data_IF_975664662594
#
_entry.id   IF_975664662594
#
_cell.length_a   1.000
_cell.length_b   1.000
_cell.length_c   1.000
_cell.angle_alpha   90.00
_cell.angle_beta   90.00
_cell.angle_gamma   90.00
#
_symmetry.space_group_name_H-M   'P 1'
#
loop_
_entity.id
_entity.type
_entity.pdbx_description
1 polymer ?
#
# COMPACT_ATOMS: atom_id res chain seq x y z
N UNK A 1 -32.66 -24.01 1.27
CA UNK A 1 -32.54 -23.10 2.77
C UNK A 1 -33.32 -23.28 3.78
N UNK A 2 -33.08 -23.46 5.18
CA UNK A 2 -33.68 -23.77 6.15
C UNK A 2 -34.47 -22.48 6.54
N UNK A 3 -35.59 -22.59 6.80
CA UNK A 3 -36.06 -21.03 7.25
C UNK A 3 -36.74 -21.46 8.36
N UNK A 4 -36.23 -20.76 9.89
CA UNK A 4 -37.00 -21.21 11.07
C UNK A 4 -38.23 -19.82 11.12
N UNK A 5 -38.19 -18.80 11.03
CA UNK A 5 -38.71 -17.45 11.11
C UNK A 5 -38.22 -16.18 10.21
N UNK A 6 -38.07 -17.05 8.76
CA UNK A 6 -37.67 -15.84 7.87
C UNK A 6 -38.71 -14.58 7.75
N UNK A 7 -37.18 -13.20 8.04
CA UNK A 7 -38.24 -11.79 8.03
C UNK A 7 -36.80 -10.77 7.90
N UNK A 8 -37.75 -9.54 7.48
CA UNK A 8 -36.71 -8.69 7.94
C UNK A 8 -36.69 -8.60 9.62
N UNK A 9 -35.16 -8.13 10.03
CA UNK A 9 -35.25 -8.14 11.22
C UNK A 9 -35.89 -6.99 11.92
N UNK A 10 -35.97 -7.07 13.32
CA UNK A 10 -36.86 -5.96 14.02
C UNK A 10 -36.20 -4.76 14.20
N UNK A 11 -34.87 -4.83 14.46
CA UNK A 11 -34.21 -3.75 14.87
C UNK A 11 -32.74 -3.83 13.70
N UNK A 12 -32.77 -2.80 12.64
CA UNK A 12 -31.40 -2.86 12.03
C UNK A 12 -30.30 -1.59 12.14
N UNK A 13 -29.04 -1.90 13.06
CA UNK A 13 -28.71 -1.46 13.50
C UNK A 13 -27.26 -0.61 12.72
N UNK A 14 -26.94 0.05 13.48
CA UNK A 14 -25.65 0.87 12.12
C UNK A 14 -24.64 -0.25 12.02
N UNK A 15 -24.50 -1.05 13.00
CA UNK A 15 -23.37 -2.24 12.37
C UNK A 15 -23.69 -2.80 11.11
N UNK A 16 -25.43 -3.49 11.13
CA UNK A 16 -25.69 -4.04 10.24
C UNK A 16 -25.33 -3.05 8.69
N UNK A 17 -26.11 -2.21 9.02
CA UNK A 17 -25.65 -1.07 7.62
C UNK A 17 -24.28 -0.57 7.25
N UNK A 18 -23.16 -0.51 8.14
CA UNK A 18 -22.07 -0.43 8.05
C UNK A 18 -21.87 -1.76 7.11
N UNK A 19 -22.26 -3.08 7.83
CA UNK A 19 -21.52 -3.85 6.81
C UNK A 19 -21.87 -4.34 5.70
N UNK A 20 -22.84 -3.54 5.45
CA UNK A 20 -24.18 -3.63 4.26
C UNK A 20 -23.03 -2.37 3.08
N UNK A 21 -22.86 -1.83 3.33
CA UNK A 21 -22.17 -0.75 2.95
C UNK A 21 -20.74 -1.16 2.13
N UNK A 22 -19.81 -2.13 3.30
CA UNK A 22 -18.86 -2.62 3.23
C UNK A 22 -18.81 -3.56 2.03
N UNK A 23 -19.22 -4.55 1.65
CA UNK A 23 -20.06 -5.84 1.25
C UNK A 23 -20.44 -4.82 -0.58
N UNK A 24 -21.36 -3.89 -0.31
CA UNK A 24 -21.03 -3.84 -1.64
C UNK A 24 -20.33 -2.57 -1.98
N UNK A 25 -19.34 -1.93 -1.40
CA UNK A 25 -18.07 -1.41 -1.85
C UNK A 25 -17.42 -2.11 -2.64
N UNK A 26 -17.39 -3.39 -1.51
CA UNK A 26 -16.16 -4.49 -2.13
C UNK A 26 -16.68 -5.36 -3.17
N UNK A 27 -17.70 -5.31 -3.63
CA UNK A 27 -18.73 -5.98 -4.93
C UNK A 27 -17.85 -5.02 -6.15
N UNK A 28 -17.63 -3.75 -5.70
CA UNK A 28 -17.08 -2.63 -6.99
C UNK A 28 -15.89 -3.26 -7.72
N UNK A 29 -14.59 -3.98 -6.66
CA UNK A 29 -13.41 -4.12 -6.63
C UNK A 29 -13.28 -5.98 -6.66
N UNK A 30 -12.72 -6.46 -7.54
CA UNK A 30 -12.12 -7.69 -7.33
C UNK A 30 -11.10 -7.93 -8.05
N UNK A 31 -9.97 -8.50 -6.90
CA UNK A 31 -8.20 -8.51 -7.37
C UNK A 31 -7.63 -7.07 -7.54
N UNK A 32 -8.21 -6.45 -7.09
CA UNK A 32 -8.00 -4.87 -7.35
C UNK A 32 -8.57 -3.88 -8.65
N UNK A 33 -9.16 -5.00 -9.54
CA UNK A 33 -9.56 -3.98 -10.35
C UNK A 33 -11.03 -3.32 -10.17
N UNK A 34 -11.60 -2.55 -11.00
CA UNK A 34 -13.27 -1.65 -10.46
C UNK A 34 -13.76 -2.68 -11.50
N UNK A 35 -14.86 -3.56 -11.11
CA UNK A 35 -15.73 -4.10 -11.74
C UNK A 35 -17.33 -3.77 -11.27
N UNK A 36 -17.98 -3.20 -11.84
CA UNK A 36 -19.18 -2.18 -11.53
C UNK A 36 -20.28 -3.44 -11.55
N UNK A 37 -19.65 -4.08 -12.58
CA UNK A 37 -21.40 -5.14 -12.95
C UNK A 37 -21.49 -5.99 -12.19
N UNK A 38 -20.93 -6.34 -10.69
CA UNK A 38 -20.82 -6.98 -9.48
C UNK A 38 -21.43 -6.45 -9.05
N UNK A 39 -22.16 -5.06 -8.72
CA UNK A 39 -22.49 -4.05 -7.55
C UNK A 39 -23.91 -4.49 -7.67
N UNK A 40 -25.13 -4.94 -8.39
CA UNK A 40 -26.13 -5.30 -7.50
C UNK A 40 -25.92 -6.41 -7.10
N UNK A 41 -25.32 -7.78 -7.93
CA UNK A 41 -25.07 -8.88 -6.96
C UNK A 41 -24.49 -8.02 -5.49
N UNK A 42 -23.62 -7.83 -5.36
CA UNK A 42 -23.13 -7.06 -3.85
C UNK A 42 -24.39 -6.67 -3.42
N UNK A 43 -25.24 -5.96 -3.66
CA UNK A 43 -25.96 -4.85 -2.84
C UNK A 43 -27.59 -6.60 -2.49
N UNK A 44 -27.65 -7.31 -3.35
CA UNK A 44 -28.99 -8.63 -2.73
C UNK A 44 -28.06 -9.39 -2.08
N UNK A 45 -26.93 -9.86 -2.11
CA UNK A 45 -26.13 -10.61 -0.92
C UNK A 45 -26.27 -9.59 0.18
N UNK A 46 -25.75 -8.61 0.17
CA UNK A 46 -25.75 -8.07 1.36
C UNK A 46 -26.69 -7.68 2.21
N UNK A 47 -27.88 -7.05 1.07
CA UNK A 47 -29.22 -7.50 2.02
C UNK A 47 -29.53 -8.61 2.55
N UNK A 48 -29.55 -9.11 1.96
CA UNK A 48 -30.10 -10.80 2.08
C UNK A 48 -29.37 -11.23 4.01
N UNK A 49 -27.83 -11.25 3.44
CA UNK A 49 -27.23 -11.35 4.77
C UNK A 49 -27.39 -10.56 5.93
N UNK A 50 -27.28 -9.05 6.15
CA UNK A 50 -27.37 -8.36 7.10
C UNK A 50 -28.71 -8.01 7.84
N UNK A 51 -29.41 -7.67 6.48
CA UNK A 51 -31.21 -7.49 7.04
C UNK A 51 -31.96 -8.11 7.32
N UNK A 52 -32.09 -9.92 6.79
CA UNK A 52 -32.84 -10.22 7.27
C UNK A 52 -32.24 -11.60 8.32
N UNK A 53 -33.23 -12.41 8.94
CA UNK A 53 -32.70 -13.03 10.05
C UNK A 53 -33.67 -14.72 9.90
N UNK A 54 -33.75 -15.04 10.60
CA UNK A 54 -34.79 -16.39 10.43
C UNK A 54 -34.76 -17.55 9.59
N UNK A 55 -33.21 -17.50 9.23
CA UNK A 55 -32.68 -18.55 7.82
C UNK A 55 -31.28 -19.05 8.57
N UNK A 56 -31.09 -20.39 7.57
CA UNK A 56 -29.97 -20.89 7.66
C UNK A 56 -29.18 -21.85 6.18
N UNK A 57 -28.42 -21.17 5.48
CA UNK A 57 -27.89 -21.79 4.32
C UNK A 57 -27.64 -23.03 4.71
N UNK A 58 -28.10 -23.47 3.40
CA UNK A 58 -27.17 -25.19 3.49
C UNK A 58 -25.84 -25.10 2.27
N UNK A 59 -25.58 -26.33 2.33
CA UNK A 59 -24.18 -26.31 1.69
C UNK A 59 -24.52 -26.19 0.56
N UNK A 60 -23.61 -25.09 -0.33
CA UNK A 60 -23.73 -24.62 -1.70
C UNK A 60 -25.10 -23.45 -2.47
N UNK A 61 -25.61 -23.30 -0.99
CA UNK A 61 -27.08 -21.94 -1.75
C UNK A 61 -26.07 -20.72 -1.04
N UNK A 62 -26.66 -19.89 -2.04
CA UNK A 62 -25.70 -18.34 -1.84
C UNK A 62 -27.08 -17.13 -1.76
N UNK A 63 -27.22 -16.30 -0.86
CA UNK A 63 -27.84 -15.16 -1.34
C UNK A 63 -28.99 -14.96 -2.82
N UNK A 64 -27.46 -14.35 -3.49
CA UNK A 64 -27.90 -14.30 -5.14
C UNK A 64 -28.97 -15.42 -5.63
N UNK A 65 -28.30 -16.92 -5.69
CA UNK A 65 -29.13 -17.88 -6.22
C UNK A 65 -30.79 -17.58 -5.79
N UNK A 66 -30.99 -17.86 -4.24
CA UNK A 66 -32.19 -17.53 -3.66
C UNK A 66 -33.10 -16.86 -3.91
N UNK A 67 -32.34 -15.39 -3.99
CA UNK A 67 -33.09 -13.83 -4.55
C UNK A 67 -33.75 -14.16 -5.87
N UNK A 68 -33.65 -15.32 -6.56
CA UNK A 68 -34.25 -15.73 -8.26
C UNK A 68 -35.24 -17.15 -7.83
N UNK A 69 -34.64 -17.65 -6.44
CA UNK A 69 -35.49 -19.27 -7.07
C UNK A 69 -37.04 -19.45 -5.84
N UNK A 70 -36.49 -18.35 -4.78
CA UNK A 70 -37.09 -18.57 -3.20
C UNK A 70 -37.92 -17.21 -3.47
N UNK A 71 -39.25 -17.19 -3.47
CA UNK A 71 -40.25 -16.18 -3.82
C UNK A 71 -40.34 -15.14 -1.99
N UNK A 72 -40.09 -15.63 -0.96
CA UNK A 72 -40.16 -15.13 0.18
C UNK A 72 -38.80 -14.30 0.23
N UNK A 73 -37.78 -14.83 -0.05
CA UNK A 73 -36.29 -14.01 0.25
C UNK A 73 -36.60 -12.77 -1.17
N UNK A 74 -37.24 -13.38 -1.86
CA UNK A 74 -37.01 -12.47 -3.56
C UNK A 74 -37.99 -11.02 -2.49
N UNK A 75 -38.92 -11.47 -2.40
CA UNK A 75 -40.15 -10.25 -1.46
C UNK A 75 -39.48 -9.88 -0.71
N UNK A 76 -38.48 -9.92 0.37
CA UNK A 76 -38.13 -9.36 1.90
C UNK A 76 -36.88 -8.19 0.88
N UNK A 77 -36.39 -9.09 0.13
CA UNK A 77 -35.08 -8.07 -0.43
C UNK A 77 -35.13 -6.94 -1.40
N UNK A 78 -36.45 -7.21 -2.23
CA UNK A 78 -37.38 -6.39 -2.84
C UNK A 78 -38.06 -5.16 -1.89
N UNK A 79 -38.06 -5.30 -0.74
CA UNK A 79 -38.67 -4.37 0.29
C UNK A 79 -37.90 -3.01 0.42
N UNK A 80 -36.46 -3.62 0.27
CA UNK A 80 -35.04 -2.86 0.51
C UNK A 80 -34.75 -1.80 -0.89
N UNK A 81 -34.90 -3.14 -2.31
CA UNK A 81 -33.88 -2.52 -3.38
C UNK A 81 -34.79 -1.93 -4.13
N UNK A 82 -36.40 -2.91 -4.47
CA UNK A 82 -37.09 -2.03 -5.47
C UNK A 82 -38.35 -1.66 -5.01
N UNK A 83 -38.51 -1.44 -3.75
CA UNK A 83 -39.78 -0.58 -3.23
C UNK A 83 -39.69 0.89 -3.22
N UNK A 84 -40.82 1.39 -4.40
CA UNK A 84 -41.33 2.78 -4.55
C UNK A 84 -41.59 3.44 -3.28
N UNK A 85 -42.07 2.85 -2.11
CA UNK A 85 -42.71 3.59 -0.83
C UNK A 85 -41.67 4.11 -0.22
N UNK A 86 -41.41 5.60 -0.47
CA UNK A 86 -40.57 6.58 0.47
C UNK A 86 -40.44 6.32 1.40
N UNK A 87 -41.63 6.96 2.47
CA UNK A 87 -42.09 6.43 3.65
C UNK A 87 -41.60 5.05 4.04
N UNK A 88 -41.86 3.71 3.44
CA UNK A 88 -41.18 2.71 4.51
C UNK A 88 -39.55 2.53 5.10
N UNK A 89 -39.41 2.55 6.15
CA UNK A 89 -38.38 2.30 6.83
C UNK A 89 -37.18 1.85 6.04
N UNK A 90 -37.48 0.84 5.34
CA UNK A 90 -36.35 -0.22 4.65
C UNK A 90 -36.26 0.99 3.55
N UNK A 91 -36.83 1.35 3.03
CA UNK A 91 -36.08 2.48 1.74
C UNK A 91 -35.80 3.53 1.93
N UNK A 92 -35.90 4.09 3.67
CA UNK A 92 -35.05 5.25 4.41
C UNK A 92 -33.73 4.55 4.46
N UNK A 93 -33.58 3.50 5.10
CA UNK A 93 -31.91 2.17 5.16
C UNK A 93 -31.75 2.41 3.99
N UNK A 94 -31.44 1.49 3.13
CA UNK A 94 -31.54 1.77 1.97
C UNK A 94 -30.57 3.15 1.07
N UNK A 95 -31.42 4.12 1.31
CA UNK A 95 -31.22 5.52 0.83
C UNK A 95 -29.49 5.79 1.77
N UNK A 96 -29.67 6.18 3.09
CA UNK A 96 -28.88 5.82 3.41
C UNK A 96 -27.66 5.31 3.35
N UNK A 97 -27.81 3.67 3.02
CA UNK A 97 -26.67 2.79 2.82
C UNK A 97 -26.18 3.37 1.17
N UNK A 98 -26.91 3.37 0.10
CA UNK A 98 -26.85 3.89 -0.59
C UNK A 98 -25.82 5.19 -1.43
N UNK A 99 -26.40 6.42 -0.37
CA UNK A 99 -25.26 7.82 -0.53
C UNK A 99 -23.76 6.97 0.47
N UNK A 100 -23.83 6.43 1.76
CA UNK A 100 -22.78 6.24 2.16
C UNK A 100 -21.86 5.38 1.33
N UNK A 101 -22.60 4.19 0.32
CA UNK A 101 -21.36 3.51 -0.72
C UNK A 101 -20.96 4.37 -1.58
N UNK A 102 -21.91 5.32 -2.23
CA UNK A 102 -21.59 6.20 -3.14
C UNK A 102 -20.68 6.87 -3.12
N UNK A 103 -20.28 7.33 -1.56
CA UNK A 103 -19.31 8.44 -1.20
C UNK A 103 -17.86 7.50 -0.94
N UNK A 104 -17.81 6.27 -0.08
CA UNK A 104 -16.83 5.60 -0.08
C UNK A 104 -16.74 4.58 -1.20
N UNK A 105 -17.19 4.59 -2.04
CA UNK A 105 -16.64 4.13 -3.80
C UNK A 105 -16.07 5.16 -4.55
N UNK A 106 -16.40 6.43 -4.22
CA UNK A 106 -15.94 7.76 -4.64
C UNK A 106 -14.32 7.82 -4.28
N UNK A 107 -14.06 7.41 -2.52
CA UNK A 107 -12.87 7.76 -2.19
C UNK A 107 -11.85 6.85 -2.43
N UNK A 108 -12.74 5.39 -2.38
CA UNK A 108 -11.92 3.91 -3.00
C UNK A 108 -11.48 3.80 -4.47
N UNK A 109 -12.09 4.80 -5.46
CA UNK A 109 -11.39 4.74 -7.19
C UNK A 109 -10.57 5.78 -6.91
N UNK A 110 -10.54 7.17 -6.13
CA UNK A 110 -9.15 7.93 -6.12
C UNK A 110 -8.37 7.57 -5.61
N UNK A 111 -8.44 6.82 -4.61
CA UNK A 111 -7.32 6.16 -3.59
C UNK A 111 -6.63 5.28 -4.47
N UNK A 112 -7.02 4.59 -5.32
CA UNK A 112 -6.58 3.48 -6.32
C UNK A 112 -5.97 3.94 -7.50
N UNK A 113 -6.45 5.29 -8.03
CA UNK A 113 -5.96 6.12 -9.30
C UNK A 113 -4.74 6.51 -8.13
N UNK A 114 -4.36 6.99 -7.12
CA UNK A 114 -3.06 8.17 -6.33
C UNK A 114 -2.43 7.08 -6.02
N UNK A 115 -3.17 5.68 -5.75
CA UNK A 115 -1.95 4.61 -5.21
C UNK A 115 -0.88 4.46 -6.71
N UNK A 116 -1.84 4.27 -7.56
CA UNK A 116 -1.05 3.71 -9.34
C UNK A 116 0.07 5.09 -9.38
N UNK A 117 -0.67 5.94 -9.45
CA UNK A 117 0.11 7.24 -9.42
C UNK A 117 1.73 7.28 -8.51
N UNK A 118 1.82 6.88 -7.24
CA UNK A 118 2.73 7.34 -6.55
C UNK A 118 3.69 6.10 -6.85
N UNK A 119 2.88 4.54 -7.53
CA UNK A 119 3.57 3.64 -8.20
C UNK A 119 4.71 3.87 -9.03
N UNK A 120 4.04 4.98 -10.08
CA UNK A 120 4.56 5.52 -10.88
C UNK A 120 5.71 6.31 -11.09
N UNK A 121 5.17 7.29 -9.97
CA UNK A 121 5.82 8.23 -9.54
C UNK A 121 7.82 7.17 -9.00
N UNK A 122 7.03 6.57 -8.15
CA UNK A 122 8.69 5.84 -7.52
C UNK A 122 9.06 5.20 -8.50
N UNK A 123 8.57 4.35 -10.01
CA UNK A 123 9.18 3.77 -11.11
C UNK A 123 9.84 4.75 -12.02
N UNK A 124 9.57 6.10 -12.21
CA UNK A 124 10.07 7.34 -12.65
C UNK A 124 11.50 7.53 -11.93
N UNK A 125 11.18 7.96 -10.39
CA UNK A 125 12.15 8.65 -9.89
C UNK A 125 13.54 7.04 -9.43
N UNK A 126 13.00 5.80 -9.86
CA UNK A 126 13.57 4.22 -9.19
C UNK A 126 14.72 4.43 -10.92
N UNK A 127 13.61 4.51 -12.22
CA UNK A 127 14.75 4.36 -13.08
C UNK A 127 15.85 5.65 -13.54
N UNK A 128 15.42 7.15 -13.06
CA UNK A 128 16.37 8.27 -12.63
C UNK A 128 17.61 7.59 -11.95
N UNK A 129 17.57 7.11 -10.97
CA UNK A 129 18.15 6.66 -9.88
C UNK A 129 19.08 5.41 -10.67
N UNK A 130 18.66 4.88 -11.19
CA UNK A 130 19.13 3.16 -11.63
C UNK A 130 19.99 4.15 -12.98
N UNK A 131 19.59 5.13 -14.06
CA UNK A 131 20.28 5.59 -14.79
C UNK A 131 21.46 6.45 -14.21
N UNK A 132 21.48 7.01 -13.03
CA UNK A 132 22.93 7.85 -12.37
C UNK A 132 23.46 6.67 -12.08
N UNK A 133 23.42 5.32 -11.70
CA UNK A 133 24.48 4.44 -11.01
C UNK A 133 24.40 3.86 -12.57
N UNK A 134 24.30 3.45 -13.53
CA UNK A 134 24.57 2.62 -14.89
C UNK A 134 25.61 3.88 -15.76
N UNK A 135 25.29 4.88 -15.42
CA UNK A 135 26.42 5.65 -16.20
C UNK A 135 27.34 6.16 -14.87
N UNK A 136 27.63 5.86 -13.55
CA UNK A 136 28.50 6.07 -12.70
C UNK A 136 29.33 4.61 -12.84
N UNK A 137 28.68 3.70 -12.98
CA UNK A 137 29.68 2.55 -13.65
C UNK A 137 30.30 2.21 -15.29
N UNK A 138 29.67 2.73 -15.72
CA UNK A 138 29.56 3.02 -17.41
C UNK A 138 30.97 3.75 -17.75
N UNK A 139 31.03 4.88 -16.80
CA UNK A 139 32.34 5.69 -16.53
C UNK A 139 33.64 5.09 -15.75
N UNK A 140 33.41 4.11 -14.50
CA UNK A 140 33.88 3.69 -14.68
C UNK A 140 34.96 2.28 -15.02
N UNK A 141 33.85 1.81 -15.81
CA UNK A 141 34.57 0.32 -16.98
C UNK A 141 34.89 1.32 -17.76
N UNK A 142 34.87 2.31 -18.29
CA UNK A 142 35.61 2.92 -19.68
C UNK A 142 36.95 3.41 -18.80
N UNK A 143 37.04 3.66 -17.68
CA UNK A 143 39.00 3.85 -17.55
C UNK A 143 39.51 2.86 -18.44
N UNK A 144 40.48 3.60 -19.42
CA UNK A 144 41.52 2.65 -19.97
C UNK A 144 42.68 2.90 -19.28
N UNK A 145 42.47 2.00 -17.97
CA UNK A 145 44.04 2.20 -16.77
C UNK A 145 45.09 1.96 -17.81
N UNK A 146 45.05 0.84 -18.80
CA UNK A 146 46.20 0.97 -19.41
C UNK A 146 46.37 2.20 -20.89
N UNK A 147 45.84 2.95 -20.88
CA UNK A 147 46.60 4.67 -21.37
C UNK A 147 47.40 5.75 -20.38
N UNK A 148 47.58 5.10 -19.30
CA UNK A 148 48.38 5.74 -18.51
C UNK A 148 49.99 5.49 -18.81
N UNK A 149 50.56 6.34 -19.21
CA UNK A 149 52.43 6.43 -19.31
C UNK A 149 52.86 6.08 -17.96
N UNK A 150 54.19 5.79 -18.45
CA UNK A 150 54.55 5.55 -16.84
C UNK A 150 55.38 7.12 -16.20
N UNK A 151 55.22 8.36 -16.78
CA UNK A 151 55.20 9.02 -16.62
C UNK A 151 54.09 9.90 -16.14
N UNK A 152 53.50 9.56 -16.61
CA UNK A 152 51.39 10.16 -15.84
C UNK A 152 51.25 9.29 -14.01
N UNK A 153 52.28 8.18 -14.00
CA UNK A 153 51.97 7.18 -13.21
C UNK A 153 52.84 7.70 -12.01
N UNK A 154 54.06 8.66 -12.71
CA UNK A 154 55.33 9.07 -11.41
C UNK A 154 54.55 10.55 -11.09
N UNK A 155 54.13 11.16 -12.03
CA UNK A 155 53.32 12.34 -11.88
C UNK A 155 52.27 12.28 -10.42
N UNK A 156 51.70 11.08 -10.51
CA UNK A 156 50.32 10.94 -9.57
C UNK A 156 51.41 10.44 -8.14
N UNK A 157 52.12 9.40 -8.43
CA UNK A 157 52.46 9.58 -7.58
C UNK A 157 53.37 10.33 -6.57
N UNK A 158 54.07 11.39 -7.37
CA UNK A 158 54.60 12.55 -6.57
C UNK A 158 53.19 13.16 -5.83
N UNK A 159 52.01 13.42 -6.76
CA UNK A 159 51.12 14.27 -6.24
C UNK A 159 50.45 13.91 -5.05
N UNK A 160 50.46 12.37 -5.03
CA UNK A 160 49.90 11.75 -3.55
C UNK A 160 50.74 11.44 -2.50
N UNK A 161 52.21 11.65 -2.81
CA UNK A 161 53.54 11.77 -1.84
C UNK A 161 53.14 13.49 -1.24
N UNK A 162 53.37 14.16 -2.02
CA UNK A 162 53.08 15.96 -1.67
C UNK A 162 51.76 15.99 -0.71
N UNK A 163 50.60 15.42 -0.84
CA UNK A 163 49.65 15.53 -0.13
C UNK A 163 49.58 14.22 1.05
N UNK A 164 50.45 13.29 1.25
CA UNK A 164 50.70 12.68 2.44
C UNK A 164 51.69 13.30 3.29
N UNK A 165 52.43 13.71 2.66
CA UNK A 165 53.72 14.56 3.40
C UNK A 165 53.10 16.21 3.77
N UNK A 166 52.08 16.82 3.48
CA UNK A 166 51.48 17.86 4.01
C UNK A 166 50.32 17.49 4.85
N UNK A 167 50.13 16.12 5.35
CA UNK A 167 49.45 15.54 6.30
C UNK A 167 48.03 15.63 6.27
N UNK A 168 47.44 15.11 4.56
CA UNK A 168 46.56 14.84 4.37
C UNK A 168 46.26 12.87 4.14
N UNK A 169 45.60 12.55 5.06
CA UNK A 169 44.84 10.70 4.77
C UNK A 169 44.07 10.75 4.07
N UNK A 170 44.12 9.81 3.14
CA UNK A 170 43.10 9.87 2.98
C UNK A 170 42.28 8.68 3.06
N UNK A 171 41.54 8.69 3.77
CA UNK A 171 40.58 7.96 5.00
C UNK A 171 39.00 7.84 4.27
N UNK A 172 38.84 6.83 4.25
CA UNK A 172 37.19 7.05 3.85
C UNK A 172 36.37 7.80 4.10
N UNK A 173 36.26 8.59 4.91
CA UNK A 173 36.20 9.83 5.49
C UNK A 173 36.03 11.47 4.11
N UNK A 174 38.05 10.85 3.74
CA UNK A 174 38.20 12.25 2.92
C UNK A 174 37.62 12.00 1.75
N UNK A 175 37.89 10.70 1.23
CA UNK A 175 37.14 10.62 -0.57
C UNK A 175 35.58 10.50 -0.06
N UNK A 176 34.62 10.19 0.59
CA UNK A 176 33.36 10.92 1.23
C UNK A 176 32.95 11.46 1.04
N UNK A 177 33.59 12.53 1.39
CA UNK A 177 33.61 14.16 1.41
C UNK A 177 33.75 14.90 -0.08
N UNK A 178 35.04 14.56 -0.42
CA UNK A 178 35.40 14.77 -1.54
C UNK A 178 34.35 14.30 -2.71
N UNK A 179 33.73 13.23 -2.89
CA UNK A 179 32.58 12.78 -3.76
C UNK A 179 31.44 13.78 -3.69
N UNK A 180 30.97 13.97 -2.55
CA UNK A 180 30.00 14.11 -2.25
C UNK A 180 30.51 16.39 -2.41
N UNK A 181 31.37 16.73 -2.33
CA UNK A 181 31.93 17.53 -2.82
C UNK A 181 31.67 17.96 -4.69
N UNK A 182 31.94 17.20 -4.99
CA UNK A 182 32.39 17.13 -6.71
C UNK A 182 30.49 16.35 -7.46
N UNK A 183 30.11 15.83 -6.62
CA UNK A 183 28.22 15.47 -7.19
C UNK A 183 27.06 16.75 -6.53
N UNK A 184 28.28 17.86 -6.14
CA UNK A 184 27.17 18.32 -5.13
C UNK A 184 26.08 18.16 -4.36
N UNK A 185 26.49 16.98 -3.59
CA UNK A 185 25.37 16.21 -2.78
C UNK A 185 25.02 17.28 -1.78
N UNK A 186 23.29 18.21 -1.60
CA UNK A 186 23.10 18.73 -0.23
C UNK A 186 22.09 17.97 0.19
N UNK A 187 22.41 16.88 0.75
CA UNK A 187 20.79 16.10 1.44
C UNK A 187 19.71 17.42 1.81
N UNK A 188 18.41 17.36 1.57
CA UNK A 188 17.50 18.21 2.16
C UNK A 188 17.33 18.30 3.88
N UNK A 189 16.74 18.93 4.34
CA UNK A 189 16.68 18.97 5.81
C UNK A 189 15.90 17.67 6.32
N UNK A 190 14.94 17.10 5.61
CA UNK A 190 14.02 15.89 5.96
C UNK A 190 15.09 14.90 5.67
N UNK A 191 15.74 14.72 5.17
CA UNK A 191 16.58 13.57 4.35
C UNK A 191 17.90 13.60 5.65
N UNK A 192 18.26 14.81 6.17
CA UNK A 192 19.10 14.78 7.32
C UNK A 192 18.44 14.30 8.80
N UNK A 193 17.16 14.50 9.09
CA UNK A 193 16.63 13.91 9.91
C UNK A 193 16.17 12.76 9.75
N UNK A 194 15.83 12.27 8.44
CA UNK A 194 15.24 10.88 8.60
C UNK A 194 17.20 9.71 8.60
N UNK A 195 18.18 10.71 8.33
CA UNK A 195 19.52 9.56 8.37
C UNK A 195 19.99 9.43 9.86
N UNK A 196 19.34 10.48 10.73
CA UNK A 196 19.59 10.67 12.09
C UNK A 196 19.03 9.83 12.83
N UNK A 197 17.71 9.70 13.00
CA UNK A 197 16.67 9.08 13.76
C UNK A 197 16.98 7.46 13.12
N UNK A 198 17.22 7.11 12.08
CA UNK A 198 17.74 5.87 11.41
C UNK A 198 19.12 5.58 12.13
N UNK A 199 20.05 6.32 11.85
CA UNK A 199 21.88 6.26 12.51
C UNK A 199 21.18 6.11 14.23
N UNK A 200 20.26 6.72 14.99
CA UNK A 200 19.99 6.53 16.22
C UNK A 200 19.34 5.34 16.68
N UNK A 201 18.58 4.42 15.56
CA UNK A 201 18.19 3.56 15.98
C UNK A 201 18.96 2.26 15.48
N UNK A 202 19.67 2.28 14.41
CA UNK A 202 20.63 1.24 14.19
C UNK A 202 22.18 1.49 15.51
N UNK A 203 22.13 2.22 16.26
CA UNK A 203 22.86 2.48 17.37
C UNK A 203 22.20 1.66 18.37
N UNK A 204 20.67 2.01 18.59
CA UNK A 204 20.61 1.18 19.98
C UNK A 204 20.03 -0.15 19.67
N UNK A 205 19.57 -1.04 18.65
CA UNK A 205 19.61 -2.18 17.80
C UNK A 205 21.25 -2.83 18.30
N UNK A 206 22.28 -2.43 17.61
CA UNK A 206 23.83 -2.66 18.00
C UNK A 206 23.93 -2.60 19.72
N UNK A 207 23.42 -1.99 20.77
CA UNK A 207 23.62 -2.07 22.05
C UNK A 207 22.59 -3.50 22.48
N UNK A 208 21.51 -3.26 21.75
CA UNK A 208 20.90 -5.04 22.21
C UNK A 208 21.12 -6.19 21.63
N UNK A 209 21.90 -6.15 20.15
CA UNK A 209 22.45 -7.43 19.95
C UNK A 209 23.88 -7.54 20.56
N UNK A 210 24.67 -6.63 20.84
CA UNK A 210 25.43 -7.03 22.36
C UNK A 210 25.04 -7.60 23.58
N UNK A 211 24.23 -7.12 23.91
CA UNK A 211 23.59 -7.71 25.46
C UNK A 211 23.05 -9.41 24.86
N UNK A 212 22.36 -9.24 23.67
CA UNK A 212 21.78 -10.58 23.72
C UNK A 212 23.13 -11.85 23.32
N UNK A 213 24.10 -10.97 22.36
CA UNK A 213 25.01 -11.82 22.32
C UNK A 213 25.80 -12.71 23.70
N UNK A 214 26.16 -11.13 24.60
CA UNK A 214 26.56 -11.66 25.88
C UNK A 214 25.75 -12.28 27.12
N UNK A 215 24.90 -12.78 26.62
CA UNK A 215 23.97 -13.64 27.84
C UNK A 215 23.32 -14.93 26.57
N UNK A 216 23.96 -14.74 25.28
CA UNK A 216 23.92 -15.99 24.72
C UNK A 216 25.35 -16.91 24.30
N UNK A 217 26.45 -16.37 24.99
CA UNK A 217 27.80 -16.91 25.14
C UNK A 217 27.77 -17.64 26.45
N UNK A 218 27.12 -17.43 27.28
CA UNK A 218 27.11 -18.76 28.17
C UNK A 218 26.91 -19.90 28.15
N UNK A 219 27.15 -20.77 27.05
CA UNK A 219 27.43 -22.40 27.31
C UNK A 219 28.38 -23.04 27.27
#
# INVERSE_FOLDING_TARGET
MIKTNLRIKDNISLTDQIMVINDIVAAYFKNGDYTPYYAEMGEIIAVGTYLLEGYELEEGENIYTLYYTDSDVHKLIDMFINNSNQKSQNVAVMKFIREMVKDKLTFAKERAVYSHRQMDEFFATFNEFMNVIIDAFGNFANLNLSALSPEMIKNAQTVYQKMADSGFKMTEDSIVNVIKEAANFKPDEASKEIIEAKNAEIRELKKYKTLWESRNTSK
#
